data_IF_440885312110
#
_entry.id   IF_440885312110
#
_cell.length_a   1.000
_cell.length_b   1.000
_cell.length_c   1.000
_cell.angle_alpha   90.00
_cell.angle_beta   90.00
_cell.angle_gamma   90.00
#
_symmetry.space_group_name_H-M   'P 1'
#
loop_
_entity.id
_entity.type
_entity.pdbx_description
1 polymer ?
#
# COMPACT_ATOMS: atom_id res chain seq x y z
N UNK A 1 7.79 -0.33 15.71
CA UNK A 1 6.24 -1.17 15.34
C UNK A 1 6.40 -2.56 15.93
N UNK A 2 7.08 -2.93 17.24
CA UNK A 2 7.34 -3.93 17.25
C UNK A 2 5.83 -5.07 17.65
N UNK A 3 4.57 -4.66 17.95
CA UNK A 3 3.45 -5.60 17.62
C UNK A 3 2.86 -5.60 16.26
N UNK A 4 3.61 -5.38 15.44
CA UNK A 4 3.29 -5.46 14.50
C UNK A 4 4.32 -6.42 14.16
N UNK A 5 5.88 -6.41 14.15
CA UNK A 5 6.47 -7.36 13.94
C UNK A 5 6.01 -8.66 14.63
N UNK A 6 5.43 -8.67 15.88
CA UNK A 6 4.64 -9.84 16.68
C UNK A 6 3.90 -10.32 15.69
N UNK A 7 3.02 -9.52 15.09
CA UNK A 7 1.59 -10.38 14.24
C UNK A 7 2.26 -10.78 12.93
N UNK A 8 2.86 -10.28 12.13
CA UNK A 8 3.57 -10.79 11.05
C UNK A 8 4.21 -12.15 10.97
N UNK A 9 4.66 -12.13 12.51
CA UNK A 9 5.60 -13.57 12.41
C UNK A 9 4.33 -14.76 13.03
N UNK A 10 3.62 -14.48 13.66
CA UNK A 10 2.12 -15.03 13.81
C UNK A 10 1.77 -15.55 12.79
N UNK A 11 1.47 -14.73 11.50
CA UNK A 11 0.91 -15.20 10.60
C UNK A 11 1.45 -16.07 9.46
N UNK A 12 2.99 -16.26 10.19
CA UNK A 12 3.69 -17.06 9.27
C UNK A 12 4.95 -16.43 8.24
N UNK A 13 4.61 -15.19 8.59
CA UNK A 13 5.46 -14.24 7.46
C UNK A 13 7.03 -14.00 8.19
N UNK A 14 8.22 -14.11 7.35
CA UNK A 14 9.40 -13.84 7.82
C UNK A 14 9.68 -12.07 7.71
N UNK A 15 9.82 -11.69 9.04
CA UNK A 15 10.74 -10.23 8.93
C UNK A 15 11.78 -9.85 8.91
N UNK A 16 12.57 -9.19 7.82
CA UNK A 16 13.86 -9.12 7.55
C UNK A 16 14.30 -7.67 7.77
N UNK A 17 14.53 -7.13 8.90
CA UNK A 17 15.03 -5.85 9.34
C UNK A 17 16.32 -5.28 7.78
N UNK A 18 16.04 -4.22 7.88
CA UNK A 18 16.89 -3.88 7.12
C UNK A 18 17.97 -2.59 8.19
N UNK A 19 18.86 -2.69 7.84
CA UNK A 19 19.82 -2.02 8.30
C UNK A 19 20.86 -1.01 7.34
N UNK A 20 20.35 -1.40 6.45
CA UNK A 20 21.43 0.03 5.52
C UNK A 20 20.65 1.04 5.82
N UNK A 21 21.63 2.43 5.69
CA UNK A 21 21.17 3.87 5.32
C UNK A 21 20.31 4.33 6.31
N UNK A 22 19.27 5.33 6.17
CA UNK A 22 18.43 5.89 7.36
C UNK A 22 17.72 5.14 8.26
N UNK A 23 17.62 3.56 7.26
CA UNK A 23 16.88 2.62 8.35
C UNK A 23 15.24 3.32 8.05
N UNK A 24 14.77 3.35 7.43
CA UNK A 24 12.99 3.99 7.12
C UNK A 24 12.68 3.20 6.02
N UNK A 25 11.16 3.66 5.77
CA UNK A 25 10.54 3.18 4.95
C UNK A 25 11.29 3.16 3.08
N UNK A 26 12.24 4.27 3.03
CA UNK A 26 12.75 3.91 1.68
C UNK A 26 13.83 2.76 1.60
N UNK A 27 14.65 2.92 2.62
CA UNK A 27 15.49 1.38 2.68
C UNK A 27 14.95 0.31 2.05
N UNK A 28 13.69 0.01 3.02
CA UNK A 28 13.00 -1.02 3.03
C UNK A 28 12.53 -0.92 1.67
N UNK A 29 11.69 -0.21 0.94
CA UNK A 29 11.07 -0.60 -0.40
C UNK A 29 12.46 -1.21 -1.13
N UNK A 30 13.52 -0.42 -1.06
CA UNK A 30 14.73 -0.51 -2.20
C UNK A 30 15.38 -1.62 -1.73
N UNK A 31 15.53 -2.44 -0.86
CA UNK A 31 15.89 -3.46 -0.15
C UNK A 31 14.53 -5.09 -0.88
N UNK A 32 13.64 -4.44 -0.28
CA UNK A 32 12.57 -5.47 -1.30
C UNK A 32 12.23 -5.51 -3.18
N UNK A 33 13.12 -4.11 -3.34
CA UNK A 33 12.69 -4.06 -4.98
C UNK A 33 14.42 -5.19 -5.63
N UNK A 34 15.09 -5.02 -4.89
CA UNK A 34 16.38 -5.67 -5.39
C UNK A 34 16.37 -7.21 -5.20
N UNK A 35 15.60 -7.53 -3.87
CA UNK A 35 15.17 -9.12 -3.92
C UNK A 35 14.26 -9.75 -4.79
N UNK A 36 13.04 -8.71 -5.39
CA UNK A 36 12.40 -9.01 -6.30
C UNK A 36 13.40 -9.41 -7.75
N UNK A 37 13.98 -8.48 -7.96
CA UNK A 37 14.41 -8.34 -9.14
C UNK A 37 15.37 -9.90 -9.52
N UNK A 38 15.91 -10.09 -8.25
CA UNK A 38 16.97 -11.23 -7.96
C UNK A 38 15.63 -13.05 -8.27
N UNK A 39 14.80 -12.52 -7.19
CA UNK A 39 13.94 -14.13 -7.33
C UNK A 39 12.64 -13.74 -8.13
N UNK A 40 12.50 -12.81 -9.44
CA UNK A 40 11.42 -12.54 -10.28
C UNK A 40 10.24 -13.77 -10.52
N UNK A 41 11.05 -14.70 -10.91
CA UNK A 41 10.40 -15.90 -11.07
C UNK A 41 9.29 -16.91 -10.15
N UNK A 42 9.46 -16.69 -8.84
CA UNK A 42 8.85 -17.44 -7.81
C UNK A 42 8.72 -16.69 -6.43
N UNK A 43 8.95 -14.85 -7.08
CA UNK A 43 8.30 -14.21 -6.06
C UNK A 43 7.35 -12.80 -6.70
N UNK A 44 6.57 -12.74 -6.14
CA UNK A 44 5.85 -11.47 -6.29
C UNK A 44 6.20 -10.58 -5.13
N UNK A 45 5.91 -8.95 -6.11
CA UNK A 45 6.56 -8.38 -5.31
C UNK A 45 4.83 -7.08 -4.89
N UNK A 46 4.77 -6.97 -3.82
CA UNK A 46 3.49 -6.60 -3.40
C UNK A 46 3.62 -5.55 -2.72
N UNK A 47 3.74 -3.92 -3.63
CA UNK A 47 3.58 -2.50 -3.40
C UNK A 47 2.78 -2.31 -2.55
N UNK A 48 2.61 -2.07 -1.79
CA UNK A 48 1.49 -1.50 -0.72
C UNK A 48 1.16 -0.16 -0.86
N UNK A 49 1.11 0.86 -1.93
CA UNK A 49 0.69 2.03 -1.91
C UNK A 49 0.84 2.65 -3.64
N UNK A 50 0.22 3.25 -4.33
CA UNK A 50 0.24 3.96 -5.44
C UNK A 50 1.21 4.71 -5.96
N UNK A 51 2.48 3.97 -5.76
CA UNK A 51 3.93 4.28 -6.24
C UNK A 51 4.19 3.85 -7.07
N UNK A 52 5.76 4.17 -7.58
CA UNK A 52 6.49 3.01 -8.34
C UNK A 52 6.43 2.59 -10.43
N UNK A 53 7.07 1.73 -10.95
CA UNK A 53 6.66 2.16 -12.32
C UNK A 53 5.63 1.63 -12.39
N UNK A 54 4.65 1.44 -13.92
CA UNK A 54 3.92 0.83 -14.51
C UNK A 54 4.17 -0.71 -14.04
N UNK A 55 2.92 -1.60 -13.94
CA UNK A 55 1.67 -1.40 -13.82
C UNK A 55 1.63 -0.96 -12.12
N UNK A 56 1.95 -0.54 -11.11
CA UNK A 56 1.69 -0.36 -9.76
C UNK A 56 0.69 0.48 -9.45
N UNK A 57 0.66 2.03 -9.82
CA UNK A 57 -0.14 2.79 -9.71
C UNK A 57 -1.65 2.72 -10.20
N UNK A 58 -1.59 1.93 -11.54
CA UNK A 58 -3.08 1.81 -11.79
C UNK A 58 -3.16 0.43 -11.05
N UNK A 59 -2.44 -0.32 -10.61
CA UNK A 59 -3.13 -1.87 -9.93
C UNK A 59 -3.48 -1.21 -8.57
N UNK A 60 -2.99 -0.80 -8.05
CA UNK A 60 -3.07 0.04 -6.16
C UNK A 60 -4.46 1.08 -6.47
N UNK A 61 -4.77 1.60 -7.38
CA UNK A 61 -5.80 2.47 -7.63
C UNK A 61 -7.17 2.12 -8.03
N UNK A 62 -7.15 0.93 -8.68
CA UNK A 62 -7.89 0.04 -9.28
C UNK A 62 -8.26 -0.50 -8.04
N UNK A 63 -7.05 -1.58 -7.35
CA UNK A 63 -8.04 -2.28 -6.12
C UNK A 63 -8.49 -1.29 -4.80
N UNK A 64 -8.05 0.12 -5.23
CA UNK A 64 -8.64 0.85 -4.06
C UNK A 64 -9.93 1.58 -4.43
N UNK A 65 -10.49 1.41 -5.51
CA UNK A 65 -10.83 2.39 -6.46
C UNK A 65 -12.66 2.08 -5.18
N UNK A 66 -12.72 0.87 -4.87
CA UNK A 66 -14.06 0.28 -4.02
C UNK A 66 -14.65 1.62 -3.02
N UNK A 67 -13.10 2.27 -2.44
CA UNK A 67 -13.82 3.09 -1.06
C UNK A 67 -14.62 4.24 -1.51
N UNK A 68 -13.95 4.85 -2.80
CA UNK A 68 -14.78 6.19 -3.57
C UNK A 68 -16.47 5.48 -4.16
N UNK A 69 -15.91 4.37 -4.38
CA UNK A 69 -17.53 4.04 -5.40
C UNK A 69 -18.61 3.67 -4.27
N UNK A 70 -18.24 2.78 -3.00
CA UNK A 70 -18.84 2.48 -1.80
C UNK A 70 -18.87 4.18 -1.09
N UNK A 71 -18.69 5.41 -1.17
CA UNK A 71 -18.62 6.39 -0.07
C UNK A 71 -19.26 7.45 -0.85
N UNK A 72 -19.26 7.39 -2.52
CA UNK A 72 -20.44 8.02 -3.04
C UNK A 72 -21.62 7.48 -3.24
N UNK A 73 -21.79 6.15 -3.27
CA UNK A 73 -23.05 5.67 -2.80
C UNK A 73 -23.76 5.63 -1.52
N UNK A 74 -23.05 5.99 -0.29
CA UNK A 74 -23.14 5.89 0.61
C UNK A 74 -24.16 7.76 1.45
N UNK A 75 -23.28 8.80 0.54
CA UNK A 75 -23.66 9.68 0.54
C UNK A 75 -24.81 10.53 -0.01
N UNK A 76 -24.68 9.39 -1.31
CA UNK A 76 -25.91 9.79 -2.72
C UNK A 76 -27.46 9.49 -1.31
N UNK A 77 -27.36 8.11 -1.26
CA UNK A 77 -28.62 7.83 -0.33
C UNK A 77 -28.84 8.24 1.19
N UNK A 78 -27.86 8.66 1.96
CA UNK A 78 -27.76 9.61 3.36
C UNK A 78 -28.48 11.32 3.14
N UNK A 79 -28.01 11.78 1.98
CA UNK A 79 -27.49 13.14 1.77
C UNK A 79 -28.49 13.78 0.42
N UNK A 80 -28.87 13.06 -0.12
CA UNK A 80 -29.52 12.91 -1.67
C UNK A 80 -28.60 13.83 -2.31
N UNK A 81 -27.06 14.58 -2.04
CA UNK A 81 -26.32 15.21 -3.21
C UNK A 81 -25.11 14.55 -3.05
N UNK A 82 -24.17 14.82 -3.69
CA UNK A 82 -22.84 15.06 -3.36
C UNK A 82 -21.98 16.12 -2.17
N UNK A 83 -21.00 15.40 -2.37
CA UNK A 83 -20.09 16.04 -0.80
C UNK A 83 -19.68 17.38 -1.78
N UNK A 84 -19.20 18.42 -0.98
CA UNK A 84 -18.88 19.80 -1.43
C UNK A 84 -16.78 19.51 -1.56
N UNK A 85 -16.69 18.41 -0.62
CA UNK A 85 -15.28 18.17 -0.56
C UNK A 85 -14.88 16.91 -0.39
N UNK A 86 -13.57 15.98 -0.62
CA UNK A 86 -13.04 14.82 -0.12
C UNK A 86 -11.88 15.12 0.41
N UNK A 87 -11.63 14.53 1.38
CA UNK A 87 -10.50 15.01 2.50
C UNK A 87 -9.48 13.50 2.36
N UNK A 88 -8.35 13.19 2.17
CA UNK A 88 -7.87 12.01 2.22
C UNK A 88 -6.27 12.38 2.92
N UNK A 89 -5.49 11.99 4.06
CA UNK A 89 -3.98 11.93 3.82
C UNK A 89 -3.17 11.48 2.57
N UNK A 90 -2.11 11.97 2.23
CA UNK A 90 -1.13 11.75 1.10
C UNK A 90 0.14 11.20 1.99
N UNK A 91 0.38 9.65 1.63
CA UNK A 91 1.99 9.57 2.32
C UNK A 91 2.26 9.10 0.53
N UNK A 92 1.68 7.76 -0.17
CA UNK A 92 2.20 7.26 -1.22
C UNK A 92 0.82 7.42 -2.26
N UNK A 93 -0.40 7.71 -1.59
CA UNK A 93 -1.29 8.25 -2.02
C UNK A 93 -2.20 7.00 -2.50
N UNK A 94 -2.24 5.95 -2.31
CA UNK A 94 -3.31 4.82 -2.31
C UNK A 94 -4.67 4.84 -1.62
N UNK A 95 -5.21 5.81 -0.67
CA UNK A 95 -6.27 5.89 0.16
C UNK A 95 -6.99 6.64 -0.37
#
# INVERSE_FOLDING_TARGET
QALNVFRMRMLGATVVPVDAGQKTLKEAVNEAMRDWVTNVRNTHYILGTAYGAHPYPVMVRNFQRVIGDEARRQILEQEEQLPDRLIACVGGGSN
#
